data_IF_817848656701
#
_entry.id   IF_817848656701
#
_cell.length_a   1.000
_cell.length_b   1.000
_cell.length_c   1.000
_cell.angle_alpha   90.00
_cell.angle_beta   90.00
_cell.angle_gamma   90.00
#
_symmetry.space_group_name_H-M   'P 1'
#
loop_
_entity.id
_entity.type
_entity.pdbx_description
1 polymer ?
#
# COMPACT_ATOMS: atom_id res chain seq x y z
N UNK A 1 20.90 37.66 14.84
CA UNK A 1 22.17 36.85 13.64
C UNK A 1 22.21 35.15 14.38
N UNK A 2 20.67 34.81 14.52
CA UNK A 2 20.21 33.61 14.89
C UNK A 2 19.80 32.63 13.55
N UNK A 3 20.23 32.30 12.94
CA UNK A 3 19.33 31.39 11.96
C UNK A 3 20.11 30.41 11.20
N UNK A 4 20.93 29.89 11.60
CA UNK A 4 21.99 28.39 11.21
C UNK A 4 21.99 27.23 11.95
N UNK A 5 21.65 27.42 13.17
CA UNK A 5 21.76 25.87 14.02
C UNK A 5 20.55 25.50 14.31
N UNK A 6 19.43 25.96 14.17
CA UNK A 6 18.07 25.53 14.17
C UNK A 6 17.57 24.37 13.23
N UNK A 7 18.27 24.47 12.12
CA UNK A 7 17.38 23.81 10.69
C UNK A 7 18.26 22.39 10.82
N UNK A 8 19.74 21.84 11.58
CA UNK A 8 20.61 20.69 11.56
C UNK A 8 19.87 20.00 12.24
N UNK A 9 19.28 20.89 13.54
CA UNK A 9 18.64 19.71 14.61
C UNK A 9 17.18 19.09 14.36
N UNK A 10 16.62 20.17 13.18
CA UNK A 10 15.57 19.69 12.69
C UNK A 10 15.45 18.48 11.75
N UNK A 11 16.73 18.30 10.69
CA UNK A 11 17.00 17.65 10.13
C UNK A 11 17.22 16.17 10.57
N UNK A 12 17.92 16.25 11.58
CA UNK A 12 18.08 14.94 12.70
C UNK A 12 17.11 14.37 13.26
N UNK A 13 16.22 15.29 13.68
CA UNK A 13 15.05 14.67 14.12
C UNK A 13 14.12 13.50 13.67
N UNK A 14 14.01 14.55 11.89
CA UNK A 14 13.56 13.59 10.51
C UNK A 14 14.12 12.05 10.22
N UNK A 15 15.57 12.31 10.83
CA UNK A 15 16.08 11.09 10.21
C UNK A 15 16.08 9.62 11.64
N UNK A 16 15.87 10.05 12.65
CA UNK A 16 16.15 9.37 13.98
C UNK A 16 14.36 8.56 14.05
N UNK A 17 13.21 9.28 13.65
CA UNK A 17 12.10 8.53 13.23
C UNK A 17 12.03 7.38 12.53
N UNK A 18 12.46 7.37 11.49
CA UNK A 18 12.91 6.53 10.46
C UNK A 18 13.31 5.19 10.45
N UNK A 19 14.54 5.05 11.77
CA UNK A 19 15.46 4.19 12.34
C UNK A 19 14.89 2.93 13.04
N UNK A 20 13.47 3.10 13.52
CA UNK A 20 12.79 2.57 14.61
C UNK A 20 11.38 1.76 14.39
N UNK A 21 10.77 1.76 13.00
CA UNK A 21 9.83 0.90 12.60
C UNK A 21 10.19 -0.13 11.90
N UNK A 22 10.00 -1.20 12.64
CA UNK A 22 10.37 -2.67 11.51
C UNK A 22 9.03 -2.46 10.43
N UNK A 23 9.09 -1.65 9.47
CA UNK A 23 8.65 -1.46 8.58
C UNK A 23 8.93 -2.03 6.91
N UNK A 24 8.94 -3.42 7.14
CA UNK A 24 8.87 -3.81 5.57
C UNK A 24 7.41 -2.91 4.41
N UNK A 25 8.23 -2.15 3.59
CA UNK A 25 7.50 -1.01 2.34
C UNK A 25 7.17 0.17 2.76
N UNK A 26 8.02 1.16 2.59
CA UNK A 26 8.11 2.39 1.75
C UNK A 26 7.19 3.10 1.63
N UNK A 27 7.24 4.66 1.62
CA UNK A 27 6.08 5.92 1.98
C UNK A 27 5.13 5.65 0.50
N UNK A 28 4.13 6.09 0.29
CA UNK A 28 3.78 7.09 -0.44
C UNK A 28 2.85 7.87 0.19
N UNK A 29 2.96 8.98 0.76
CA UNK A 29 2.53 10.50 0.26
C UNK A 29 1.16 10.43 0.01
N UNK A 30 0.33 11.23 0.66
CA UNK A 30 -0.25 11.78 0.05
C UNK A 30 -0.53 12.89 -1.26
N UNK A 31 -1.18 12.79 -2.53
CA UNK A 31 -2.03 12.74 -3.30
C UNK A 31 -2.75 12.43 -4.36
N UNK A 32 -4.00 12.71 -4.56
CA UNK A 32 -5.17 12.30 -5.40
C UNK A 32 -4.61 12.53 -6.85
N UNK A 33 -4.55 11.36 -8.13
CA UNK A 33 -4.62 11.48 -9.17
C UNK A 33 -5.43 10.36 -9.52
N UNK A 34 -6.26 10.11 -10.03
CA UNK A 34 -6.73 8.83 -10.82
C UNK A 34 -6.28 8.18 -12.23
N UNK A 35 -5.30 7.38 -11.76
CA UNK A 35 -4.21 6.85 -12.49
C UNK A 35 -4.45 5.25 -12.30
N UNK A 36 -5.58 4.74 -12.70
CA UNK A 36 -5.48 3.52 -12.94
C UNK A 36 -4.34 2.38 -12.41
N UNK A 37 -4.65 2.38 -10.55
CA UNK A 37 -3.70 1.97 -9.85
C UNK A 37 -3.58 0.30 -9.89
N UNK A 38 -2.74 -0.25 -10.53
CA UNK A 38 -2.55 -1.73 -10.68
C UNK A 38 -1.84 -2.34 -8.84
N UNK A 39 -2.53 -2.98 -8.50
CA UNK A 39 -2.38 -3.20 -6.80
C UNK A 39 -1.43 -4.58 -7.22
N UNK A 40 -0.42 -5.09 -6.11
CA UNK A 40 -0.01 -6.04 -6.05
C UNK A 40 -0.95 -7.15 -4.60
N UNK A 41 -0.47 -8.49 -5.04
CA UNK A 41 -1.16 -9.19 -3.68
C UNK A 41 -1.12 -8.51 -2.44
N UNK A 42 0.29 -8.22 -2.36
CA UNK A 42 0.32 -7.55 -0.62
C UNK A 42 -0.56 -6.74 -0.05
N UNK A 43 -0.35 -5.44 -1.53
CA UNK A 43 -1.45 -4.50 -1.28
C UNK A 43 -2.75 -4.63 -0.92
N UNK A 44 -3.29 -5.93 -2.16
CA UNK A 44 -5.12 -5.95 -1.45
C UNK A 44 -5.15 -6.64 -0.61
N UNK A 45 -4.26 -7.76 0.03
CA UNK A 45 -4.27 -8.35 1.37
C UNK A 45 -4.33 -7.10 2.88
N UNK A 46 -3.63 -6.05 2.71
CA UNK A 46 -3.12 -4.61 3.20
C UNK A 46 -4.77 -4.43 3.58
N UNK A 47 -5.46 -3.84 2.39
CA UNK A 47 -6.43 -3.13 1.39
C UNK A 47 -7.55 -3.62 2.86
N UNK A 48 -7.86 -5.10 2.45
CA UNK A 48 -8.58 -5.98 2.78
C UNK A 48 -8.29 -6.33 4.21
N UNK A 49 -7.27 -5.97 4.97
CA UNK A 49 -6.87 -6.69 6.01
C UNK A 49 -7.21 -8.39 6.25
N UNK A 50 -7.14 -8.81 5.53
CA UNK A 50 -6.59 -10.21 5.34
C UNK A 50 -5.08 -11.31 4.96
N UNK A 51 -5.36 -12.31 5.21
CA UNK A 51 -4.15 -12.60 4.99
C UNK A 51 -4.07 -13.19 3.38
N UNK A 52 -2.59 -13.06 3.15
CA UNK A 52 -2.05 -13.90 1.69
C UNK A 52 -3.21 -15.02 1.04
N UNK A 53 -2.84 -15.72 1.93
CA UNK A 53 -4.17 -17.17 1.87
C UNK A 53 -5.18 -16.54 1.29
N UNK A 54 -6.19 -15.85 2.05
CA UNK A 54 -7.57 -15.80 2.01
C UNK A 54 -7.51 -14.56 0.58
N UNK A 55 -6.46 -13.96 0.18
CA UNK A 55 -6.57 -13.17 -1.24
C UNK A 55 -6.94 -14.44 -2.01
N UNK A 56 -5.68 -15.38 -1.86
CA UNK A 56 -5.55 -16.55 -3.08
C UNK A 56 -7.05 -17.06 -3.18
N UNK A 57 -7.26 -17.55 -1.84
CA UNK A 57 -8.81 -18.24 -2.15
C UNK A 57 -9.65 -17.31 -2.63
N UNK A 58 -9.82 -16.19 -2.73
CA UNK A 58 -11.07 -15.42 -3.09
C UNK A 58 -11.02 -15.30 -4.75
N UNK A 59 -9.65 -15.12 -5.01
CA UNK A 59 -9.55 -15.10 -6.19
C UNK A 59 -9.82 -16.77 -7.27
N UNK A 60 -9.55 -17.84 -6.27
CA UNK A 60 -9.46 -19.25 -7.07
C UNK A 60 -11.56 -19.27 -6.46
N UNK A 61 -12.13 -18.48 -5.47
CA UNK A 61 -13.64 -18.40 -5.77
C UNK A 61 -13.96 -17.22 -6.86
N UNK A 62 -13.46 -16.76 -6.88
CA UNK A 62 -14.11 -15.70 -8.26
C UNK A 62 -14.75 -14.58 -7.78
N UNK A 63 -14.37 -14.51 -6.47
CA UNK A 63 -14.53 -12.87 -5.61
C UNK A 63 -13.66 -11.91 -5.86
N UNK A 64 -12.68 -12.17 -5.89
CA UNK A 64 -11.44 -11.06 -6.72
C UNK A 64 -10.87 -11.48 -7.89
N UNK A 65 -11.21 -10.32 -8.58
CA UNK A 65 -10.62 -10.87 -10.20
C UNK A 65 -9.30 -10.43 -10.16
N UNK A 66 -8.32 -11.40 -10.44
CA UNK A 66 -6.71 -10.90 -10.21
C UNK A 66 -6.14 -11.19 -11.68
N UNK A 67 -5.33 -10.53 -12.18
CA UNK A 67 -4.70 -10.89 -13.52
C UNK A 67 -3.41 -11.09 -13.05
N UNK A 68 -2.51 -12.95 -13.52
CA UNK A 68 -1.60 -13.03 -13.66
C UNK A 68 -0.74 -12.39 -14.20
N UNK A 69 0.65 -12.10 -14.48
CA UNK A 69 1.26 -11.41 -15.12
C UNK A 69 2.95 -11.98 -15.26
N UNK A 70 3.14 -12.38 -15.30
CA UNK A 70 4.06 -13.25 -15.32
C UNK A 70 4.40 -14.23 -13.71
N UNK A 71 5.28 -13.99 -13.09
CA UNK A 71 5.28 -14.52 -11.34
C UNK A 71 4.55 -13.74 -10.55
N UNK A 72 3.93 -12.59 -10.78
CA UNK A 72 3.53 -11.41 -9.66
C UNK A 72 1.71 -11.54 -10.25
N UNK A 73 1.03 -11.50 -9.20
CA UNK A 73 -0.91 -11.14 -9.45
C UNK A 73 -0.48 -9.58 -9.69
N UNK A 74 -1.56 -8.84 -9.87
CA UNK A 74 -1.93 -7.70 -10.57
C UNK A 74 -3.38 -7.79 -10.57
N UNK A 75 -3.76 -6.26 -9.47
CA UNK A 75 -5.24 -6.16 -9.11
C UNK A 75 -5.45 -5.04 -9.68
N UNK A 76 -6.53 -4.59 -10.30
CA UNK A 76 -7.13 -3.46 -10.37
C UNK A 76 -7.60 -2.63 -9.14
N UNK A 77 -6.57 -1.43 -8.27
CA UNK A 77 -7.71 -0.76 -7.30
C UNK A 77 -9.31 -0.48 -7.47
N UNK A 78 -9.45 -0.35 -8.65
CA UNK A 78 -11.22 -0.24 -8.95
C UNK A 78 -11.46 -1.09 -8.84
N UNK A 79 -11.35 -2.82 -8.94
CA UNK A 79 -12.35 -3.82 -8.93
C UNK A 79 -12.41 -3.94 -6.89
N UNK A 80 -11.24 -4.07 -6.79
CA UNK A 80 -10.74 -3.93 -5.56
C UNK A 80 -12.09 -3.21 -4.22
N UNK A 81 -11.87 -1.33 -4.67
CA UNK A 81 -12.93 -0.80 -4.11
C UNK A 81 -13.88 -0.87 -4.47
N UNK A 82 -14.43 -1.25 -5.54
CA UNK A 82 -15.97 -1.95 -5.92
C UNK A 82 -16.38 -3.03 -5.49
N UNK A 83 -15.89 -4.19 -5.10
CA UNK A 83 -16.09 -5.42 -3.53
C UNK A 83 -15.80 -4.80 -2.52
N UNK A 84 -15.19 -4.01 -1.61
CA UNK A 84 -15.52 -3.33 -0.69
C UNK A 84 -16.79 -2.90 -0.68
N UNK A 85 -16.85 -2.04 -1.73
CA UNK A 85 -18.24 -1.39 -1.24
C UNK A 85 -19.53 -2.49 -1.88
N UNK A 86 -19.65 -3.40 -2.17
CA UNK A 86 -20.72 -4.21 -2.73
C UNK A 86 -20.80 -5.33 -1.84
N UNK A 87 -19.41 -5.59 -1.02
CA UNK A 87 -19.61 -7.04 -0.12
C UNK A 87 -19.91 -6.65 1.57
N UNK A 88 -19.25 -5.46 1.73
CA UNK A 88 -19.43 -4.60 3.12
C UNK A 88 -20.13 -3.90 3.19
#
# INVERSE_FOLDING_TARGET
>A
MLEALDAKMIQKLNETIDTFQDESKKPSTISSVKATEVLNLSEVANLLRVSHQTVYNMIRDGRLKGHKVGREWRFMKNEIEQYIQFEI
#
